data_IF_691442356580
#
_entry.id   IF_691442356580
#
_cell.length_a   1.000
_cell.length_b   1.000
_cell.length_c   1.000
_cell.angle_alpha   90.00
_cell.angle_beta   90.00
_cell.angle_gamma   90.00
#
_symmetry.space_group_name_H-M   'P 1'
#
loop_
_entity.id
_entity.type
_entity.pdbx_description
1 polymer ?
#
# COMPACT_ATOMS: atom_id res chain seq x y z
N UNK A 1 -5.68 61.98 -0.86
CA UNK A 1 -5.29 61.44 0.48
C UNK A 1 -6.41 60.39 0.47
N UNK A 2 -6.81 59.12 -0.25
CA UNK A 2 -5.58 58.19 -0.23
C UNK A 2 -4.93 58.03 1.18
N UNK A 3 -5.76 56.95 2.10
CA UNK A 3 -5.73 55.60 3.05
C UNK A 3 -6.63 54.71 2.98
N UNK A 4 -6.44 53.78 2.34
CA UNK A 4 -5.64 52.50 2.50
C UNK A 4 -5.81 51.21 3.35
N UNK A 5 -7.36 50.39 2.59
CA UNK A 5 -7.90 49.50 3.29
C UNK A 5 -6.74 47.93 2.81
N UNK A 6 -6.10 47.65 4.18
CA UNK A 6 -4.84 46.35 3.87
C UNK A 6 -5.54 45.35 2.85
N UNK A 7 -5.10 45.16 1.72
CA UNK A 7 -5.30 44.20 1.34
C UNK A 7 -4.18 43.29 1.60
N UNK A 8 -4.65 42.20 1.89
CA UNK A 8 -3.55 40.91 2.56
C UNK A 8 -5.00 39.56 1.91
N UNK A 9 -4.94 39.22 0.99
CA UNK A 9 -4.12 37.84 0.76
C UNK A 9 -4.46 36.40 1.55
N UNK A 10 -5.28 35.74 0.62
CA UNK A 10 -4.96 34.25 0.41
C UNK A 10 -5.11 33.77 1.28
N UNK A 11 -5.92 33.05 2.11
CA UNK A 11 -6.27 31.72 2.91
C UNK A 11 -7.11 30.79 2.17
N UNK A 12 -7.16 31.04 0.69
CA UNK A 12 -7.11 29.98 -0.11
C UNK A 12 -6.29 29.04 -0.15
N UNK A 13 -5.89 27.80 0.53
CA UNK A 13 -4.26 27.28 1.09
C UNK A 13 -5.30 25.80 0.50
N UNK A 14 -5.43 25.59 -0.78
CA UNK A 14 -5.29 24.49 -1.22
C UNK A 14 -6.08 22.98 -0.93
N UNK A 15 -7.55 22.96 -1.12
CA UNK A 15 -8.46 21.95 -0.80
C UNK A 15 -8.08 21.00 -2.33
N UNK A 16 -6.90 20.81 -3.04
CA UNK A 16 -6.27 19.84 -3.87
C UNK A 16 -5.75 18.85 -3.41
N UNK A 17 -6.22 18.22 -2.32
CA UNK A 17 -5.81 16.75 -1.80
C UNK A 17 -6.59 16.12 -3.00
N UNK A 18 -5.75 15.63 -4.66
CA UNK A 18 -6.77 15.03 -5.08
C UNK A 18 -7.37 13.40 -4.51
N UNK A 19 -8.48 13.54 -4.90
CA UNK A 19 -9.35 12.86 -4.37
C UNK A 19 -9.27 11.50 -5.04
N UNK A 20 -8.16 10.83 -4.94
CA UNK A 20 -8.32 9.26 -5.35
C UNK A 20 -6.72 8.87 -4.93
N UNK A 21 -7.48 7.73 -3.56
CA UNK A 21 -6.55 6.54 -3.14
C UNK A 21 -5.53 5.73 -4.47
N UNK A 22 -4.53 5.95 -3.81
CA UNK A 22 -3.64 5.24 -4.79
C UNK A 22 -3.20 3.49 -4.32
N UNK A 23 -3.44 2.73 -5.11
CA UNK A 23 -3.21 1.49 -4.51
C UNK A 23 -1.76 0.79 -5.22
N UNK A 24 -0.77 0.23 -4.44
CA UNK A 24 0.72 -0.22 -4.90
C UNK A 24 0.85 -1.63 -4.10
N UNK A 25 1.62 -2.20 -5.42
CA UNK A 25 2.26 -3.38 -4.68
C UNK A 25 3.79 -2.69 -4.46
N UNK A 26 4.39 -3.67 -3.27
CA UNK A 26 5.63 -3.98 -3.07
C UNK A 26 5.59 -5.33 -2.65
N UNK A 27 6.82 -5.84 -3.51
CA UNK A 27 7.43 -6.94 -4.20
C UNK A 27 8.79 -6.87 -2.99
N UNK A 28 8.68 -7.99 -1.72
CA UNK A 28 9.26 -7.59 -0.72
C UNK A 28 9.31 -9.85 0.03
N UNK A 29 10.12 -10.39 0.62
CA UNK A 29 10.49 -11.38 1.21
C UNK A 29 9.48 -11.30 2.00
N UNK A 30 8.89 -12.60 2.37
CA UNK A 30 7.78 -12.97 3.86
C UNK A 30 8.26 -12.13 5.01
N UNK A 31 9.64 -12.58 5.49
CA UNK A 31 10.51 -12.42 6.45
C UNK A 31 10.74 -11.12 6.86
N UNK A 32 10.90 -10.25 5.85
CA UNK A 32 11.12 -8.36 5.61
C UNK A 32 9.43 -7.98 6.10
N UNK A 33 8.46 -8.67 5.38
CA UNK A 33 7.25 -7.81 5.62
C UNK A 33 6.25 -8.33 6.80
N UNK A 34 7.30 -9.55 7.57
CA UNK A 34 7.11 -9.68 9.20
C UNK A 34 7.23 -8.40 10.14
N UNK A 35 8.71 -8.50 9.72
CA UNK A 35 9.11 -7.36 10.42
C UNK A 35 8.68 -5.71 10.10
N UNK A 36 8.49 -5.80 9.02
CA UNK A 36 7.48 -4.34 8.35
C UNK A 36 6.42 -4.26 9.24
N UNK A 37 5.68 -5.17 9.18
CA UNK A 37 4.32 -5.06 9.88
C UNK A 37 4.18 -5.00 11.31
N UNK A 38 5.29 -5.52 12.03
CA UNK A 38 5.19 -5.43 13.72
C UNK A 38 5.91 -4.32 13.83
N UNK A 39 6.46 -3.39 12.54
CA UNK A 39 6.98 -1.88 13.05
C UNK A 39 5.94 -0.68 12.78
N UNK A 40 5.14 -1.42 12.17
CA UNK A 40 4.21 -0.08 11.17
C UNK A 40 4.73 0.46 10.39
N UNK A 41 5.43 -0.54 9.73
CA UNK A 41 6.18 0.77 8.57
C UNK A 41 6.13 0.11 7.39
N UNK A 42 6.45 0.87 6.22
CA UNK A 42 6.83 0.56 4.56
C UNK A 42 7.81 0.56 4.18
N UNK A 43 8.91 -0.53 4.10
CA UNK A 43 10.22 -0.42 3.46
C UNK A 43 10.57 -1.20 2.23
N UNK A 44 10.45 -0.61 1.46
CA UNK A 44 10.74 -1.57 -0.41
C UNK A 44 11.98 -1.47 -0.75
N UNK A 45 11.99 -1.83 -1.86
CA UNK A 45 12.85 -1.28 -2.85
C UNK A 45 14.65 -1.50 -2.45
N UNK A 46 14.87 -2.44 -1.62
CA UNK A 46 16.61 -2.08 -0.58
C UNK A 46 16.55 -1.23 0.01
N UNK A 47 15.56 -0.42 0.54
CA UNK A 47 15.15 0.50 1.21
C UNK A 47 15.88 1.73 0.61
N UNK A 48 15.35 2.32 -0.87
CA UNK A 48 15.48 3.56 -1.82
C UNK A 48 13.69 4.59 -1.44
N UNK A 49 14.30 5.95 -1.51
CA UNK A 49 13.19 6.40 -0.84
C UNK A 49 12.13 6.74 -2.07
N UNK A 50 12.64 6.24 -3.46
CA UNK A 50 12.02 7.11 -4.61
C UNK A 50 10.55 6.38 -4.81
N UNK A 51 10.21 4.77 -4.54
CA UNK A 51 9.03 4.67 -4.45
C UNK A 51 8.06 5.17 -3.25
N UNK A 52 8.25 4.86 -2.07
CA UNK A 52 7.90 5.24 -1.48
C UNK A 52 7.36 6.76 -1.10
N UNK A 53 8.20 7.48 -1.62
CA UNK A 53 7.74 9.27 -2.23
C UNK A 53 6.70 9.43 -3.08
N UNK A 54 6.53 8.26 -3.84
CA UNK A 54 5.28 8.25 -4.66
C UNK A 54 3.69 8.10 -4.24
N UNK A 55 3.86 7.38 -3.25
CA UNK A 55 2.81 7.06 -2.33
C UNK A 55 2.56 8.71 -1.71
N UNK A 56 1.24 8.82 -1.14
CA UNK A 56 0.55 9.83 -0.25
C UNK A 56 0.26 9.10 0.78
N UNK A 57 -0.53 10.10 1.88
CA UNK A 57 -1.41 9.33 3.42
C UNK A 57 -2.39 9.32 2.61
N UNK A 58 -3.21 7.85 3.14
CA UNK A 58 -4.60 7.35 2.80
C UNK A 58 -4.14 6.11 1.24
N UNK A 59 -2.93 6.03 1.00
CA UNK A 59 -2.89 5.12 0.16
C UNK A 59 -2.36 4.01 0.52
N UNK A 60 -2.89 2.96 -0.39
CA UNK A 60 -3.08 1.86 0.06
C UNK A 60 -1.24 1.20 -0.58
N UNK A 61 -1.01 0.23 0.55
CA UNK A 61 -0.05 -1.18 -0.05
C UNK A 61 -0.50 -2.51 0.14
N UNK A 62 -0.21 -3.11 -0.89
CA UNK A 62 -0.37 -4.92 -0.52
C UNK A 62 1.12 -5.44 -0.90
N UNK A 63 1.74 -5.80 0.15
CA UNK A 63 2.68 -6.71 0.16
C UNK A 63 2.92 -7.96 -0.61
N UNK A 64 3.71 -8.31 -1.28
CA UNK A 64 3.77 -9.60 -2.44
C UNK A 64 5.36 -9.94 -2.02
N UNK A 65 5.07 -11.69 -1.80
CA UNK A 65 6.59 -12.11 -1.19
C UNK A 65 6.57 -13.13 -2.55
N UNK A 66 7.59 -12.99 -3.23
CA UNK A 66 8.13 -14.27 -3.88
C UNK A 66 8.14 -14.81 -3.29
N UNK A 67 9.74 -14.89 -2.58
CA UNK A 67 10.24 -16.26 -1.29
C UNK A 67 9.94 -15.94 0.14
N UNK A 68 10.04 -16.61 1.00
CA UNK A 68 9.85 -16.36 2.18
C UNK A 68 11.18 -15.70 2.40
N UNK A 69 12.69 -15.84 2.50
CA UNK A 69 13.67 -15.50 2.31
C UNK A 69 13.94 -14.95 1.59
N UNK A 70 15.42 -13.04 1.80
CA UNK A 70 15.81 -12.69 0.47
C UNK A 70 16.61 -13.51 -0.31
N UNK A 71 17.62 -14.31 0.79
CA UNK A 71 19.00 -15.17 0.43
C UNK A 71 18.51 -16.64 0.44
N UNK A 72 17.63 -16.91 -0.54
CA UNK A 72 17.85 -18.80 -0.87
C UNK A 72 16.31 -19.39 -0.20
N UNK A 73 15.46 -18.66 0.44
CA UNK A 73 14.15 -18.85 1.10
C UNK A 73 13.34 -19.80 0.03
N UNK A 74 12.05 -20.24 0.42
CA UNK A 74 11.45 -21.05 -0.63
C UNK A 74 10.39 -20.07 -1.47
N UNK A 75 9.87 -20.95 -2.51
CA UNK A 75 9.18 -20.25 -3.58
C UNK A 75 7.68 -19.66 -2.95
N UNK A 76 7.27 -18.62 -2.58
CA UNK A 76 6.37 -18.21 -1.61
C UNK A 76 4.56 -17.88 -2.65
N UNK A 77 5.51 -16.96 -3.34
CA UNK A 77 4.66 -16.08 -4.39
C UNK A 77 2.99 -16.03 -3.97
N UNK A 78 2.96 -15.37 -2.67
CA UNK A 78 1.72 -14.78 -1.90
C UNK A 78 1.39 -13.21 -1.85
N UNK A 79 0.04 -13.00 -1.83
CA UNK A 79 -0.12 -11.48 -1.15
C UNK A 79 0.28 -11.94 0.45
N UNK A 80 0.92 -10.79 1.51
CA UNK A 80 1.25 -11.42 2.90
C UNK A 80 0.96 -10.34 3.88
N UNK A 81 0.49 -9.31 3.49
CA UNK A 81 -0.12 -7.98 4.24
C UNK A 81 -0.63 -6.94 3.06
N UNK A 82 -1.65 -6.16 3.75
CA UNK A 82 -2.52 -5.34 3.48
C UNK A 82 -2.10 -4.02 4.47
N UNK A 83 -2.21 -2.75 4.20
CA UNK A 83 -2.01 -1.66 4.83
C UNK A 83 -2.13 -0.36 4.03
N UNK A 84 -2.54 0.76 5.01
CA UNK A 84 -2.43 2.31 4.29
C UNK A 84 -1.33 3.21 5.52
N UNK A 85 -0.89 4.02 4.14
CA UNK A 85 -0.12 4.81 4.75
C UNK A 85 -0.54 5.80 5.65
N UNK A 86 -0.02 6.50 6.76
CA UNK A 86 -0.64 7.29 7.92
C UNK A 86 -0.07 8.05 7.60
N UNK A 87 0.55 8.93 7.15
CA UNK A 87 1.40 10.33 6.39
C UNK A 87 2.07 10.15 5.13
N UNK A 88 2.30 11.70 5.02
CA UNK A 88 3.09 11.87 3.50
C UNK A 88 4.70 11.69 4.03
N UNK A 89 5.38 11.18 5.51
CA UNK A 89 6.31 11.35 5.48
C UNK A 89 7.10 9.98 5.53
N UNK A 90 8.62 10.65 4.88
CA UNK A 90 9.23 9.50 4.25
C UNK A 90 10.67 9.85 5.38
N UNK A 91 11.51 8.90 6.22
CA UNK A 91 12.28 9.30 7.09
C UNK A 91 13.22 8.32 6.75
N UNK A 92 14.62 8.32 7.05
CA UNK A 92 15.67 7.78 7.33
C UNK A 92 15.86 7.37 8.55
N UNK A 93 15.80 5.72 8.58
CA UNK A 93 16.15 5.07 10.23
C UNK A 93 17.34 3.96 9.53
N UNK A 94 18.74 4.51 11.02
CA UNK A 94 19.48 3.78 11.30
C UNK A 94 19.62 2.18 11.63
N UNK A 95 19.62 1.27 10.50
CA UNK A 95 19.66 -0.15 11.73
C UNK A 95 21.00 -0.45 11.43
N UNK A 96 22.23 -0.13 10.93
CA UNK A 96 23.19 -0.18 11.31
C UNK A 96 24.23 0.95 10.50
N UNK A 97 25.63 1.01 10.60
CA UNK A 97 26.71 2.32 10.17
C UNK A 97 26.54 2.32 8.71
N UNK A 98 26.23 1.10 8.15
CA UNK A 98 26.33 0.96 6.59
C UNK A 98 25.01 0.29 5.94
N UNK A 99 23.75 0.54 6.88
CA UNK A 99 22.83 0.72 6.54
C UNK A 99 21.68 2.01 6.74
N UNK A 100 21.12 2.30 6.19
CA UNK A 100 19.96 3.31 6.61
C UNK A 100 18.86 3.60 5.43
N UNK A 101 17.66 2.65 5.81
CA UNK A 101 16.87 2.71 4.53
C UNK A 101 16.02 3.80 4.47
N UNK A 102 15.20 3.82 3.95
CA UNK A 102 13.96 5.11 3.91
C UNK A 102 13.09 4.10 4.65
N UNK A 103 11.76 4.55 5.60
CA UNK A 103 10.93 4.35 6.01
C UNK A 103 9.55 5.01 6.04
N UNK A 104 8.39 4.80 5.93
CA UNK A 104 6.80 5.50 5.69
C UNK A 104 6.09 4.68 7.17
N UNK A 105 5.51 5.21 7.60
CA UNK A 105 4.69 4.94 8.57
C UNK A 105 3.48 4.14 7.86
N UNK A 106 2.65 3.20 8.54
CA UNK A 106 1.65 2.16 7.83
C UNK A 106 0.96 2.09 8.99
N UNK A 107 -0.44 1.58 8.64
CA UNK A 107 -1.90 0.70 9.26
C UNK A 107 -1.69 -0.32 8.33
N UNK A 108 -1.53 -1.44 9.03
CA UNK A 108 -1.92 -2.74 8.86
C UNK A 108 -2.99 -3.42 9.20
N UNK A 109 -3.65 -3.96 8.47
CA UNK A 109 -5.04 -4.91 8.82
C UNK A 109 -4.72 -6.37 9.06
N UNK A 110 -5.24 -7.20 10.21
CA UNK A 110 -5.34 -8.41 9.84
C UNK A 110 -5.93 -9.26 8.42
N UNK A 111 -4.95 -10.36 7.95
CA UNK A 111 -5.44 -10.56 7.16
C UNK A 111 -4.86 -11.76 6.58
N UNK A 112 -4.90 -12.69 5.70
CA UNK A 112 -4.63 -14.07 5.31
C UNK A 112 -3.84 -13.64 4.29
N UNK A 113 -3.08 -14.60 4.49
CA UNK A 113 -1.86 -15.03 3.07
C UNK A 113 -2.74 -15.31 1.99
N UNK A 114 -2.69 -14.59 0.95
CA UNK A 114 -3.32 -15.02 -0.44
C UNK A 114 -2.33 -15.57 -1.64
N UNK A 115 -2.06 -16.81 -2.16
CA UNK A 115 -1.73 -17.20 -2.98
C UNK A 115 -2.04 -16.47 -4.54
N UNK A 116 -0.76 -16.00 -5.25
CA UNK A 116 -1.35 -15.06 -6.74
C UNK A 116 -1.91 -16.29 -7.89
N UNK A 117 -1.46 -17.17 -7.86
CA UNK A 117 -2.13 -18.69 -8.69
C UNK A 117 -3.36 -18.66 -8.76
N UNK A 118 -4.14 -18.46 -7.35
CA UNK A 118 -5.40 -18.17 -7.65
C UNK A 118 -6.29 -16.86 -7.96
N UNK A 119 -5.64 -15.91 -8.34
CA UNK A 119 -5.50 -14.64 -8.96
C UNK A 119 -5.23 -14.45 -10.17
N UNK A 120 -4.73 -15.57 -10.94
CA UNK A 120 -4.15 -14.28 -12.18
C UNK A 120 -5.15 -14.77 -13.24
N UNK A 121 -6.11 -15.18 -13.16
CA UNK A 121 -7.13 -15.14 -14.39
C UNK A 121 -8.16 -13.49 -14.08
N UNK A 122 -7.97 -13.49 -12.57
CA UNK A 122 -8.38 -12.25 -12.21
C UNK A 122 -8.21 -10.59 -12.45
N UNK A 123 -7.14 -10.51 -12.23
CA UNK A 123 -6.31 -9.37 -11.79
C UNK A 123 -5.70 -9.24 -13.72
N UNK A 124 -6.08 -7.61 -13.85
CA UNK A 124 -5.67 -6.91 -15.58
C UNK A 124 -4.04 -7.11 -15.39
N UNK A 125 -3.59 -7.19 -14.13
CA UNK A 125 -1.94 -6.49 -14.35
C UNK A 125 -1.48 -8.35 -15.43
N UNK A 126 -2.42 -9.05 -14.47
CA UNK A 126 -1.61 -10.93 -15.21
C UNK A 126 -2.62 -10.86 -16.37
N UNK A 127 -4.15 -11.11 -15.88
CA UNK A 127 -5.00 -11.69 -16.83
C UNK A 127 -4.25 -11.69 -18.58
N UNK A 128 -4.43 -12.21 -19.06
CA UNK A 128 -3.65 -12.44 -20.86
C UNK A 128 -2.42 -12.10 -20.89
N UNK A 129 -1.47 -12.19 -19.79
CA UNK A 129 -0.24 -11.59 -20.01
C UNK A 129 0.68 -12.88 -19.74
N UNK A 130 1.76 -13.13 -20.83
CA UNK A 130 2.59 -14.23 -20.68
C UNK A 130 3.78 -14.24 -20.07
N UNK A 131 3.65 -12.89 -19.64
CA UNK A 131 4.70 -12.37 -18.57
C UNK A 131 3.88 -11.81 -17.86
N UNK A 132 3.14 -11.82 -16.70
CA UNK A 132 2.84 -11.93 -15.67
C UNK A 132 3.68 -11.26 -14.80
N UNK A 133 4.92 -11.73 -14.64
CA UNK A 133 6.24 -11.71 -13.54
C UNK A 133 6.48 -10.61 -13.61
N UNK A 134 6.58 -9.85 -14.66
CA UNK A 134 7.33 -8.41 -15.44
C UNK A 134 7.11 -7.44 -14.41
N UNK A 135 5.56 -7.07 -14.07
CA UNK A 135 6.04 -6.20 -13.09
C UNK A 135 6.58 -6.04 -11.66
N UNK A 136 6.60 -7.36 -11.26
CA UNK A 136 7.12 -7.65 -9.88
C UNK A 136 8.64 -7.54 -10.08
N UNK A 137 9.27 -7.31 -10.65
CA UNK A 137 10.80 -6.82 -11.09
C UNK A 137 11.02 -5.67 -10.41
N UNK A 138 10.24 -4.53 -10.63
CA UNK A 138 10.64 -3.22 -9.85
C UNK A 138 10.35 -2.99 -8.81
N UNK A 139 9.77 -3.69 -7.78
CA UNK A 139 10.35 -3.86 -6.75
C UNK A 139 9.13 -3.29 -5.65
N UNK A 140 8.32 -2.09 -6.80
CA UNK A 140 7.00 -1.36 -6.31
C UNK A 140 6.52 -1.15 -7.40
N UNK A 141 5.44 -1.24 -7.39
CA UNK A 141 4.41 -0.62 -8.98
C UNK A 141 2.85 -0.09 -8.27
N UNK A 142 2.13 0.80 -8.79
CA UNK A 142 0.91 0.98 -8.87
C UNK A 142 -0.21 0.25 -9.66
N UNK A 143 -1.26 -0.50 -8.97
CA UNK A 143 -2.26 -1.46 -9.87
C UNK A 143 -3.45 -0.52 -9.93
N UNK A 144 -4.53 -0.52 -10.70
CA UNK A 144 -6.15 0.07 -10.05
C UNK A 144 -6.67 -0.64 -9.02
N UNK A 145 -7.62 0.13 -8.90
CA UNK A 145 -8.55 -0.03 -7.83
C UNK A 145 -9.17 -1.48 -7.35
N UNK A 146 -9.76 -1.97 -9.10
CA UNK A 146 -10.08 -3.22 -9.55
C UNK A 146 -9.65 -4.20 -9.15
N UNK A 147 -8.08 -4.56 -9.38
CA UNK A 147 -7.26 -5.20 -8.77
C UNK A 147 -6.44 -5.26 -7.26
N UNK A 148 -6.62 -4.22 -7.19
CA UNK A 148 -6.72 -3.71 -5.45
C UNK A 148 -7.62 -4.50 -4.47
N UNK A 149 -8.95 -4.13 -5.21
CA UNK A 149 -9.98 -4.82 -4.43
C UNK A 149 -10.20 -6.62 -4.52
N UNK A 150 -9.71 -6.30 -5.73
CA UNK A 150 -9.88 -7.79 -5.64
C UNK A 150 -9.02 -8.97 -5.08
N UNK A 151 -7.38 -8.24 -4.86
CA UNK A 151 -6.43 -9.14 -3.87
C UNK A 151 -7.38 -8.35 -2.46
N UNK A 152 -7.74 -7.57 -1.88
CA UNK A 152 -8.05 -7.48 -0.41
C UNK A 152 -9.41 -8.25 -0.36
N UNK A 153 -10.21 -8.62 -1.18
CA UNK A 153 -11.47 -9.16 -0.44
C UNK A 153 -10.86 -10.70 -0.17
N UNK A 154 -9.90 -11.14 -1.17
CA UNK A 154 -9.52 -12.49 -0.79
C UNK A 154 -8.32 -12.73 0.39
N UNK A 155 -7.47 -11.11 0.67
CA UNK A 155 -6.89 -11.27 2.39
C UNK A 155 -8.03 -10.61 3.10
N UNK A 156 -8.68 -10.33 2.89
CA UNK A 156 -9.41 -9.92 4.38
C UNK A 156 -10.81 -10.84 4.89
N UNK A 157 -11.11 -11.77 3.75
CA UNK A 157 -12.10 -13.17 3.51
C UNK A 157 -13.62 -12.20 3.48
N UNK A 158 -14.46 -13.13 3.54
CA UNK A 158 -15.93 -12.77 2.84
C UNK A 158 -16.56 -13.52 4.62
N UNK A 159 -16.12 -13.55 5.20
CA UNK A 159 -17.00 -14.41 7.04
C UNK A 159 -17.08 -13.03 7.48
N UNK A 160 -18.55 -12.64 7.85
CA UNK A 160 -19.21 -13.44 7.89
C UNK A 160 -20.79 -13.10 7.60
N UNK A 161 -21.24 -13.79 6.76
CA UNK A 161 -22.73 -13.12 5.57
C UNK A 161 -24.02 -13.09 6.20
N UNK A 162 -24.05 -12.97 7.90
CA UNK A 162 -24.52 -12.52 8.79
C UNK A 162 -24.20 -10.87 9.44
N UNK A 163 -23.25 -10.86 9.82
CA UNK A 163 -22.35 -9.80 10.49
C UNK A 163 -22.27 -8.91 9.76
N UNK A 164 -21.81 -9.08 8.23
CA UNK A 164 -21.56 -8.34 6.98
C UNK A 164 -22.17 -6.85 6.36
N UNK A 165 -23.47 -7.27 6.67
CA UNK A 165 -24.35 -6.15 6.52
C UNK A 165 -23.98 -5.26 7.57
N UNK A 166 -23.82 -4.95 8.23
CA UNK A 166 -23.33 -3.70 9.27
C UNK A 166 -21.70 -3.58 9.33
N UNK A 167 -20.93 -4.65 9.12
CA UNK A 167 -19.50 -4.56 9.07
C UNK A 167 -18.99 -3.68 7.73
N UNK A 168 -19.17 -4.54 6.55
CA UNK A 168 -19.26 -4.04 5.04
C UNK A 168 -19.73 -2.50 5.26
N UNK A 169 -21.09 -2.35 5.46
CA UNK A 169 -21.09 -1.15 5.73
C UNK A 169 -20.67 -0.17 6.44
N UNK A 170 -20.15 -0.75 7.57
CA UNK A 170 -19.23 0.46 7.73
C UNK A 170 -17.68 0.45 7.53
N UNK A 171 -16.71 -0.49 6.50
CA UNK A 171 -15.91 -0.50 5.54
C UNK A 171 -16.03 0.22 4.22
N UNK A 172 -17.29 -0.26 3.64
CA UNK A 172 -17.78 1.15 2.84
C UNK A 172 -17.96 2.74 3.22
N UNK A 173 -18.56 2.57 4.25
CA UNK A 173 -18.90 4.32 5.47
C UNK A 173 -17.27 4.80 5.53
N UNK A 174 -16.73 3.88 6.13
CA UNK A 174 -14.99 4.25 5.79
C UNK A 174 -14.33 4.75 5.04
N UNK A 175 -14.76 4.00 3.84
CA UNK A 175 -14.22 4.51 1.96
C UNK A 175 -15.16 5.78 1.86
N UNK A 176 -16.38 6.30 2.01
CA UNK A 176 -17.31 7.24 1.81
C UNK A 176 -17.31 8.05 2.41
N UNK A 177 -16.98 7.88 4.31
CA UNK A 177 -17.05 9.06 4.99
C UNK A 177 -15.96 10.16 5.31
N UNK A 178 -14.81 9.85 4.45
CA UNK A 178 -13.58 10.61 4.36
C UNK A 178 -13.24 11.93 3.19
N UNK A 179 -14.83 13.00 3.40
CA UNK A 179 -14.93 14.08 2.49
C UNK A 179 -15.31 14.84 4.00
#
# INVERSE_FOLDING_TARGET
MIDGAPDTVLFERDLTCSNQERYWIGVVSASHVSYAVEEGIAQTCHGKAGLLRRMQSGDWLIYYSPRTEMKGGETLQAFTAIGRAIDNVVYRYKISDDFIPHRRNMSYLPCRIVKIAGLLDKLTFTRMEQNWGYPFRFGQFEINRKDFLTIANEMLGSSCEETVKEESLIFYKQLEFNW
#
